data_IF_799716740936
#
_entry.id   IF_799716740936
#
_cell.length_a   1.000
_cell.length_b   1.000
_cell.length_c   1.000
_cell.angle_alpha   90.00
_cell.angle_beta   90.00
_cell.angle_gamma   90.00
#
_symmetry.space_group_name_H-M   'P 1'
#
loop_
_entity.id
_entity.type
_entity.pdbx_description
1 polymer ?
#
# COMPACT_ATOMS: atom_id res chain seq x y z
N UNK A 1 46.95 18.23 -1.34
CA UNK A 1 45.99 17.69 -0.81
C UNK A 1 44.93 17.95 -1.76
N UNK A 2 45.05 16.98 -2.42
CA UNK A 2 44.14 16.88 -4.05
C UNK A 2 42.79 16.10 -3.11
N UNK A 3 41.61 16.80 -3.45
CA UNK A 3 40.29 16.33 -3.20
C UNK A 3 39.44 15.56 -4.87
N UNK A 4 39.44 14.54 -4.54
CA UNK A 4 39.07 13.81 -5.53
C UNK A 4 37.46 13.94 -5.57
N UNK A 5 36.82 14.36 -6.44
CA UNK A 5 35.28 15.12 -6.59
C UNK A 5 34.79 13.59 -6.95
N UNK A 6 34.40 12.74 -6.41
CA UNK A 6 33.06 11.80 -7.10
C UNK A 6 32.30 12.41 -7.81
N UNK A 7 32.20 11.66 -8.61
CA UNK A 7 30.72 12.26 -9.89
C UNK A 7 30.01 11.00 -10.10
N UNK A 8 29.30 10.94 -9.02
CA UNK A 8 28.32 9.67 -9.17
C UNK A 8 26.96 9.82 -10.61
N UNK A 9 27.26 9.42 -11.69
CA UNK A 9 26.23 9.58 -12.70
C UNK A 9 25.00 8.53 -12.40
N UNK A 10 24.16 8.72 -11.51
CA UNK A 10 22.85 8.25 -11.43
C UNK A 10 22.41 7.71 -13.11
N UNK A 11 22.34 6.88 -13.60
CA UNK A 11 21.77 6.25 -14.80
C UNK A 11 20.49 5.89 -14.45
N UNK A 12 19.74 6.55 -14.06
CA UNK A 12 18.00 6.17 -14.53
C UNK A 12 18.42 4.94 -15.27
N UNK A 13 18.27 3.74 -15.32
CA UNK A 13 17.53 2.84 -16.09
C UNK A 13 15.90 3.37 -16.13
N UNK A 14 16.00 4.20 -17.36
CA UNK A 14 13.82 4.60 -17.94
C UNK A 14 13.45 2.73 -17.63
N UNK A 15 12.97 2.02 -16.50
CA UNK A 15 12.58 0.88 -16.89
C UNK A 15 10.98 1.60 -17.46
N UNK A 16 10.67 0.66 -18.78
CA UNK A 16 8.93 0.58 -19.37
C UNK A 16 7.93 0.79 -18.26
N UNK A 17 7.57 2.00 -17.84
CA UNK A 17 6.57 1.42 -16.88
C UNK A 17 4.79 0.87 -17.56
N UNK A 18 4.59 -0.05 -17.75
CA UNK A 18 3.82 -0.80 -18.37
C UNK A 18 2.71 -0.17 -18.43
N UNK A 19 1.96 -0.36 -19.42
CA UNK A 19 0.54 1.08 -19.70
C UNK A 19 -0.29 1.07 -18.60
N UNK A 20 -0.35 -0.28 -18.21
CA UNK A 20 -1.57 -0.42 -16.88
C UNK A 20 -1.22 0.26 -15.85
N UNK A 21 0.18 0.67 -15.23
CA UNK A 21 0.67 1.63 -14.49
C UNK A 21 0.83 2.70 -15.12
N UNK A 22 0.40 3.45 -16.05
CA UNK A 22 0.22 4.88 -16.50
C UNK A 22 -1.16 5.07 -16.56
N UNK A 23 -2.26 4.41 -16.86
CA UNK A 23 -3.88 4.58 -16.55
C UNK A 23 -4.45 3.36 -17.11
N UNK A 24 -5.48 3.91 -16.42
CA UNK A 24 -7.11 2.64 -16.82
C UNK A 24 -7.97 3.20 -18.15
N UNK A 25 -7.99 2.35 -18.91
CA UNK A 25 -9.12 2.16 -19.83
C UNK A 25 -10.36 1.57 -20.14
N UNK A 26 -11.62 1.80 -20.63
CA UNK A 26 -12.45 1.43 -20.48
C UNK A 26 -13.49 1.74 -21.85
N UNK A 27 -14.35 0.55 -22.14
CA UNK A 27 -15.29 0.56 -23.36
C UNK A 27 -16.89 0.46 -22.62
N UNK A 28 -17.77 1.40 -22.51
CA UNK A 28 -19.18 1.36 -22.14
C UNK A 28 -19.99 1.40 -23.37
N UNK A 29 -20.70 0.75 -24.05
CA UNK A 29 -22.35 0.65 -24.41
C UNK A 29 -23.24 0.47 -24.15
N UNK A 30 -24.59 1.10 -23.72
CA UNK A 30 -25.57 0.81 -22.96
C UNK A 30 -25.34 -0.19 -21.51
N UNK A 31 -25.45 -1.31 -21.22
CA UNK A 31 -25.04 -2.04 -19.68
C UNK A 31 -23.57 -3.02 -20.07
N UNK A 32 -22.88 -2.95 -21.04
CA UNK A 32 -22.31 -3.20 -21.37
C UNK A 32 -21.09 -2.30 -21.00
N UNK A 33 -19.70 -2.77 -20.08
CA UNK A 33 -18.92 -1.97 -19.42
C UNK A 33 -17.79 -2.84 -19.80
N UNK A 34 -16.35 -3.35 -20.16
CA UNK A 34 -15.12 -3.44 -20.15
C UNK A 34 -14.16 -2.67 -19.88
N UNK A 35 -13.20 -3.38 -19.04
CA UNK A 35 -12.26 -3.08 -18.74
C UNK A 35 -10.82 -3.09 -20.56
N UNK A 36 -10.17 -1.84 -20.59
CA UNK A 36 -9.31 -2.56 -21.67
C UNK A 36 -7.86 -2.01 -21.46
N UNK A 37 -7.65 -3.18 -22.04
CA UNK A 37 -5.63 -2.80 -22.22
C UNK A 37 -5.41 -2.72 -23.47
N UNK A 38 -4.81 -1.41 -23.50
CA UNK A 38 -4.34 -1.04 -25.19
C UNK A 38 -3.58 -1.91 -25.86
N UNK A 39 -3.76 -2.62 -26.56
CA UNK A 39 -2.85 -3.12 -27.66
C UNK A 39 -1.31 -2.39 -27.97
N UNK A 40 -0.02 -3.10 -27.36
CA UNK A 40 1.12 -2.29 -27.49
C UNK A 40 1.28 -3.24 -28.63
N UNK A 41 2.35 -2.06 -29.34
CA UNK A 41 3.15 -2.42 -30.96
C UNK A 41 4.48 -2.51 -31.03
N UNK A 42 5.33 -2.91 -32.13
CA UNK A 42 6.44 -2.67 -32.08
C UNK A 42 6.69 -1.47 -33.64
N UNK A 43 5.29 -1.24 -34.22
CA UNK A 43 5.80 -0.61 -35.07
C UNK A 43 4.71 0.70 -35.11
N UNK A 44 5.54 2.07 -35.94
CA UNK A 44 4.89 2.93 -35.70
C UNK A 44 3.27 3.23 -36.46
N UNK A 45 2.17 4.00 -36.36
CA UNK A 45 0.83 3.64 -36.34
C UNK A 45 1.02 3.58 -38.31
N UNK A 46 1.70 4.55 -38.75
CA UNK A 46 1.86 4.99 -40.44
C UNK A 46 2.31 3.53 -40.77
N UNK A 47 2.95 2.42 -40.41
CA UNK A 47 3.05 1.13 -40.83
C UNK A 47 1.17 -0.19 -40.93
N UNK A 48 0.44 0.41 -40.35
CA UNK A 48 -0.48 0.04 -40.42
C UNK A 48 -1.14 0.45 -42.04
N UNK A 49 -1.00 1.57 -42.66
CA UNK A 49 -1.37 1.83 -43.90
C UNK A 49 -0.81 1.73 -45.04
N UNK A 50 -0.85 1.87 -46.21
CA UNK A 50 -0.06 1.78 -47.50
C UNK A 50 -0.63 2.54 -48.41
N UNK A 51 -0.06 3.58 -48.61
CA UNK A 51 -0.28 4.95 -49.59
C UNK A 51 0.82 4.46 -51.22
N UNK A 52 0.65 3.31 -51.67
CA UNK A 52 0.91 3.41 -52.61
C UNK A 52 0.46 3.85 -53.78
N UNK A 53 1.24 4.51 -54.89
CA UNK A 53 0.20 5.65 -55.73
C UNK A 53 -0.63 5.11 -56.77
N UNK A 54 -0.97 3.34 -56.06
CA UNK A 54 -2.37 2.92 -56.87
C UNK A 54 -3.34 2.32 -56.30
N UNK A 55 -3.17 2.41 -54.65
CA UNK A 55 -4.08 1.75 -53.89
C UNK A 55 -3.63 2.35 -52.44
N UNK A 56 -4.94 3.22 -51.87
CA UNK A 56 -4.91 3.88 -50.68
C UNK A 56 -5.53 2.30 -49.85
N UNK A 57 -5.14 1.75 -48.81
CA UNK A 57 -5.28 1.26 -47.85
C UNK A 57 -4.93 0.65 -46.91
N UNK A 58 -5.53 0.25 -45.37
CA UNK A 58 -5.29 -0.92 -44.02
C UNK A 58 -4.82 -1.74 -44.28
N UNK A 59 -3.67 -1.28 -44.11
CA UNK A 59 -2.65 -3.09 -43.97
C UNK A 59 -2.87 -3.57 -42.20
N UNK A 60 -3.60 -3.26 -41.51
CA UNK A 60 -3.95 -3.58 -40.31
C UNK A 60 -4.38 -5.41 -40.37
N UNK A 61 -3.55 -6.30 -39.46
CA UNK A 61 -4.03 -7.58 -39.56
C UNK A 61 -5.01 -7.64 -38.68
N UNK A 62 -5.52 -6.38 -37.60
CA UNK A 62 -6.91 -6.65 -37.25
C UNK A 62 -7.76 -6.49 -37.57
N UNK A 63 -8.20 -5.96 -39.07
CA UNK A 63 -9.17 -5.83 -39.55
C UNK A 63 -10.56 -7.09 -40.22
N UNK A 64 -11.49 -7.22 -39.44
CA UNK A 64 -12.30 -8.33 -39.98
C UNK A 64 -13.61 -7.78 -40.78
N UNK A 65 -14.00 -8.34 -41.83
CA UNK A 65 -15.45 -8.24 -42.43
C UNK A 65 -16.48 -8.24 -41.89
N UNK A 66 -17.17 -7.30 -41.99
CA UNK A 66 -18.86 -6.82 -42.07
C UNK A 66 -18.59 -6.25 -40.67
N UNK A 67 -17.26 -5.36 -40.23
CA UNK A 67 -17.36 -4.90 -39.02
C UNK A 67 -16.31 -3.31 -38.86
N UNK A 68 -16.89 -2.39 -38.06
CA UNK A 68 -16.17 -1.76 -37.52
C UNK A 68 -14.95 -2.20 -36.49
N UNK A 69 -13.91 -2.14 -36.47
CA UNK A 69 -12.85 -2.18 -35.71
C UNK A 69 -12.45 -1.35 -34.70
N UNK A 70 -12.02 -1.18 -33.80
CA UNK A 70 -12.14 0.35 -33.04
C UNK A 70 -10.77 -0.74 -31.88
N UNK A 71 -9.93 -0.05 -31.86
CA UNK A 71 -8.95 -0.12 -30.70
C UNK A 71 -8.30 0.62 -30.01
N UNK A 72 -7.44 0.83 -28.90
CA UNK A 72 -6.83 1.51 -28.29
C UNK A 72 -5.34 0.98 -28.64
N UNK A 73 -4.20 1.53 -28.91
CA UNK A 73 -3.14 1.34 -30.04
C UNK A 73 -1.69 2.16 -29.13
N UNK A 74 -0.37 1.56 -28.31
CA UNK A 74 0.31 2.14 -27.86
C UNK A 74 1.60 1.99 -28.90
N UNK A 75 1.96 3.38 -29.31
CA UNK A 75 3.31 2.68 -30.64
C UNK A 75 4.38 2.79 -29.69
N UNK A 76 5.95 2.49 -29.91
CA UNK A 76 7.01 2.10 -29.98
C UNK A 76 7.42 3.73 -29.01
N UNK A 77 7.16 4.53 -29.04
CA UNK A 77 7.57 6.01 -29.06
C UNK A 77 6.41 5.66 -27.00
N UNK A 78 5.09 5.03 -26.89
CA UNK A 78 4.34 5.16 -25.66
C UNK A 78 3.46 5.95 -26.40
N UNK A 79 2.79 6.58 -27.15
CA UNK A 79 2.28 7.68 -27.70
C UNK A 79 0.96 6.65 -27.67
N UNK A 80 -0.25 7.26 -27.57
CA UNK A 80 -1.89 6.48 -27.21
C UNK A 80 -2.49 6.78 -28.52
N UNK A 81 -3.36 6.12 -29.30
CA UNK A 81 -4.23 6.55 -30.52
C UNK A 81 -5.69 5.80 -30.49
N UNK A 82 -6.20 6.10 -30.72
CA UNK A 82 -7.60 5.22 -31.21
C UNK A 82 -7.73 4.87 -32.85
N UNK A 83 -7.59 3.81 -33.20
CA UNK A 83 -7.75 2.77 -34.51
C UNK A 83 -9.26 3.24 -34.71
N UNK A 84 -9.45 3.73 -36.07
CA UNK A 84 -11.38 3.36 -36.03
C UNK A 84 -10.84 2.31 -37.76
N UNK A 85 -11.19 1.41 -38.01
CA UNK A 85 -11.42 0.76 -39.45
C UNK A 85 -12.33 0.18 -40.10
N UNK A 86 -12.69 0.16 -40.82
CA UNK A 86 -14.19 -0.27 -41.17
C UNK A 86 -13.73 -1.02 -42.01
N UNK A 87 -14.04 -2.85 -42.17
CA UNK A 87 -14.05 -4.12 -42.74
C UNK A 87 -14.52 -3.63 -44.53
N UNK A 88 -14.21 -4.85 -45.14
CA UNK A 88 -14.54 -5.16 -46.10
C UNK A 88 -16.34 -5.93 -46.20
N UNK A 89 -16.96 -5.22 -46.59
CA UNK A 89 -18.43 -6.15 -46.90
C UNK A 89 -18.22 -7.45 -47.53
N UNK A 90 -18.38 -8.41 -46.81
CA UNK A 90 -18.71 -10.09 -47.16
C UNK A 90 -19.35 -10.29 -48.22
N UNK A 91 -20.35 -9.78 -48.36
CA UNK A 91 -21.32 -9.89 -49.70
C UNK A 91 -21.50 -8.49 -50.73
N UNK A 92 -20.77 -8.25 -51.02
CA UNK A 92 -20.87 -6.99 -51.74
C UNK A 92 -21.65 -6.78 -53.26
N UNK A 93 -22.37 -6.10 -53.27
CA UNK A 93 -23.60 -5.99 -54.41
C UNK A 93 -22.71 -4.99 -55.17
N UNK A 94 -22.16 -5.30 -56.70
CA UNK A 94 -21.71 -4.77 -58.02
C UNK A 94 -22.65 -2.80 -57.74
N UNK A 95 -21.41 -2.64 -57.82
CA UNK A 95 -21.83 -0.96 -57.50
C UNK A 95 -22.44 -0.04 -56.53
N UNK A 96 -22.92 -0.93 -55.60
CA UNK A 96 -22.82 -0.16 -54.13
C UNK A 96 -21.79 0.09 -53.18
N UNK A 97 -21.74 1.22 -52.63
CA UNK A 97 -20.96 1.27 -51.74
C UNK A 97 -21.27 0.84 -50.53
N UNK A 98 -20.01 0.81 -49.65
CA UNK A 98 -20.41 0.89 -48.09
C UNK A 98 -19.97 2.27 -47.53
N UNK A 99 -20.49 2.03 -45.81
CA UNK A 99 -20.79 3.74 -45.39
C UNK A 99 -20.70 3.36 -44.04
N UNK A 100 -19.81 4.31 -43.32
CA UNK A 100 -20.30 4.37 -41.74
C UNK A 100 -20.34 5.62 -41.85
N UNK A 101 -21.06 6.12 -40.89
CA UNK A 101 -21.03 7.96 -39.80
C UNK A 101 -20.66 7.47 -38.64
N UNK A 102 -20.42 8.64 -38.02
CA UNK A 102 -20.28 8.78 -36.81
C UNK A 102 -20.24 10.00 -36.40
N UNK A 103 -21.05 10.74 -34.67
CA UNK A 103 -20.91 11.54 -34.76
C UNK A 103 -19.93 11.89 -32.91
N UNK A 104 -18.92 12.38 -33.72
CA UNK A 104 -17.79 12.09 -32.39
C UNK A 104 -17.96 13.13 -31.73
N UNK A 105 -17.66 12.95 -29.73
CA UNK A 105 -17.43 14.02 -28.73
C UNK A 105 -16.86 13.37 -27.80
N UNK A 106 -16.09 14.62 -27.01
CA UNK A 106 -15.42 14.54 -26.17
C UNK A 106 -13.75 14.48 -26.86
N UNK A 107 -13.35 14.91 -27.85
CA UNK A 107 -11.82 14.39 -28.54
C UNK A 107 -11.19 15.15 -27.04
N UNK A 108 -10.11 14.98 -26.90
CA UNK A 108 -9.10 15.48 -26.25
C UNK A 108 -8.43 17.24 -26.94
N UNK A 109 -8.33 18.10 -26.42
CA UNK A 109 -7.63 19.57 -26.89
C UNK A 109 -6.47 18.48 -27.63
N UNK A 110 -5.61 19.04 -28.88
CA UNK A 110 -4.50 18.35 -30.00
C UNK A 110 -4.55 17.20 -30.09
N UNK A 111 -5.72 16.40 -29.83
CA UNK A 111 -5.88 15.13 -30.34
C UNK A 111 -6.35 15.19 -31.92
N UNK A 112 -6.23 14.74 -32.73
CA UNK A 112 -6.60 14.69 -34.31
C UNK A 112 -6.29 13.34 -35.46
N UNK A 113 -7.48 13.46 -36.18
CA UNK A 113 -6.65 12.49 -37.19
C UNK A 113 -5.83 12.39 -37.63
N UNK A 114 -4.56 11.57 -37.69
CA UNK A 114 -2.98 12.08 -38.09
C UNK A 114 -2.90 11.03 -39.06
N UNK A 115 -3.57 10.29 -39.21
CA UNK A 115 -4.01 9.14 -40.64
C UNK A 115 -5.23 8.93 -40.69
N UNK A 116 -5.60 9.28 -41.83
CA UNK A 116 -6.88 8.98 -42.74
C UNK A 116 -6.52 7.78 -43.78
N UNK A 117 -7.58 6.63 -44.10
CA UNK A 117 -6.66 5.83 -44.90
C UNK A 117 -7.04 6.61 -46.80
N UNK A 118 -7.43 7.82 -47.26
CA UNK A 118 -7.75 8.47 -48.01
C UNK A 118 -7.13 9.57 -47.80
N UNK A 119 -5.97 10.08 -48.56
CA UNK A 119 -5.44 11.41 -48.37
C UNK A 119 -6.69 12.82 -48.86
N UNK A 120 -6.49 13.76 -48.07
CA UNK A 120 -7.78 14.47 -48.20
C UNK A 120 -7.69 15.53 -49.93
N UNK A 121 -6.84 15.45 -50.64
CA UNK A 121 -6.80 15.36 -52.00
C UNK A 121 -7.44 14.28 -52.88
N UNK A 122 -7.93 12.84 -52.57
CA UNK A 122 -7.87 11.95 -53.69
C UNK A 122 -9.38 11.34 -53.13
N UNK A 123 -10.02 10.99 -52.30
CA UNK A 123 -11.12 10.91 -52.17
C UNK A 123 -12.11 12.05 -51.24
N UNK A 124 -12.92 13.00 -51.94
CA UNK A 124 -13.94 13.77 -50.76
C UNK A 124 -15.14 13.05 -50.33
N UNK A 125 -15.23 11.70 -50.03
CA UNK A 125 -16.64 11.29 -49.50
C UNK A 125 -16.41 10.94 -47.94
N UNK A 126 -14.83 11.14 -47.41
CA UNK A 126 -14.38 11.00 -46.14
C UNK A 126 -14.84 12.48 -45.33
N UNK A 127 -15.14 12.30 -44.43
CA UNK A 127 -15.21 13.58 -43.01
C UNK A 127 -14.64 13.26 -42.15
N UNK A 128 -13.56 13.87 -41.69
CA UNK A 128 -12.60 13.61 -40.43
C UNK A 128 -12.69 15.09 -39.92
N UNK A 129 -14.03 15.08 -39.49
CA UNK A 129 -13.94 16.75 -39.13
C UNK A 129 -14.46 16.54 -37.69
N UNK A 130 -13.52 16.43 -36.54
CA UNK A 130 -13.54 16.33 -34.84
C UNK A 130 -13.54 17.68 -34.57
N UNK A 131 -13.75 18.85 -35.34
CA UNK A 131 -14.36 20.10 -34.35
C UNK A 131 -15.56 20.33 -34.63
N UNK A 132 -16.26 20.21 -35.44
CA UNK A 132 -17.56 19.98 -35.78
C UNK A 132 -18.76 18.29 -35.35
N UNK A 133 -17.82 17.63 -34.57
CA UNK A 133 -18.15 15.93 -34.10
C UNK A 133 -18.79 15.15 -35.65
N UNK A 134 -18.08 15.44 -36.49
CA UNK A 134 -18.79 14.80 -37.67
C UNK A 134 -17.78 13.75 -38.25
N UNK A 135 -17.75 12.62 -38.27
CA UNK A 135 -16.85 11.42 -39.34
C UNK A 135 -18.04 10.61 -39.81
N UNK A 136 -17.46 10.39 -41.43
CA UNK A 136 -18.00 9.75 -42.51
C UNK A 136 -16.99 9.32 -43.03
N UNK A 137 -17.61 7.92 -43.75
CA UNK A 137 -16.78 6.79 -44.45
C UNK A 137 -17.63 6.44 -45.83
N UNK A 138 -16.80 6.43 -46.70
CA UNK A 138 -17.46 5.55 -48.22
C UNK A 138 -16.22 4.92 -48.90
N UNK A 139 -16.31 3.64 -48.84
CA UNK A 139 -15.67 2.62 -49.30
C UNK A 139 -16.16 1.83 -50.52
N UNK A 140 -15.89 1.51 -51.50
CA UNK A 140 -15.95 0.67 -52.55
C UNK A 140 -16.38 -0.96 -51.98
N UNK A 141 -16.89 -2.31 -52.87
CA UNK A 141 -16.87 -2.94 -52.60
C UNK A 141 -15.70 -4.05 -52.92
N UNK A 142 -15.68 -4.59 -50.91
CA UNK A 142 -14.60 -5.46 -50.97
C UNK A 142 -12.92 -4.52 -50.64
N UNK A 143 -13.23 -3.55 -50.24
CA UNK A 143 -12.19 -2.62 -49.73
C UNK A 143 -12.06 -2.19 -48.31
N UNK A 144 -10.95 -1.72 -47.31
CA UNK A 144 -11.43 -0.89 -46.30
C UNK A 144 -11.33 0.03 -46.26
N UNK A 145 -11.68 0.70 -45.07
CA UNK A 145 -11.65 2.66 -45.18
C UNK A 145 -11.16 2.70 -43.09
N UNK A 146 -11.05 3.92 -43.32
CA UNK A 146 -10.82 4.19 -41.42
C UNK A 146 -9.85 5.48 -41.33
N UNK A 147 -8.97 5.28 -39.97
CA UNK A 147 -7.90 6.58 -39.99
C UNK A 147 -8.27 5.89 -38.24
N UNK A 148 -7.08 6.73 -38.06
CA UNK A 148 -6.09 6.90 -36.97
C UNK A 148 -6.28 8.25 -35.82
N UNK A 149 -7.20 8.04 -34.90
CA UNK A 149 -7.32 9.41 -33.88
C UNK A 149 -5.84 9.54 -32.70
N UNK A 150 -5.38 10.48 -32.66
CA UNK A 150 -4.36 11.09 -31.50
C UNK A 150 -3.19 11.93 -32.17
N UNK A 151 -2.32 12.04 -31.27
CA UNK A 151 -2.22 11.11 -30.09
C UNK A 151 -2.96 11.60 -28.90
N UNK A 152 -3.53 10.31 -27.80
CA UNK A 152 -4.50 10.79 -26.70
C UNK A 152 -3.46 11.00 -25.68
N UNK A 153 -3.84 12.05 -24.63
CA UNK A 153 -3.30 11.63 -23.51
C UNK A 153 -4.19 10.83 -22.60
N UNK A 154 -3.84 10.50 -21.19
CA UNK A 154 -3.73 9.59 -20.33
C UNK A 154 -5.81 9.66 -20.02
N UNK A 155 -5.74 10.82 -19.49
CA UNK A 155 -7.62 11.44 -19.61
C UNK A 155 -8.09 11.56 -21.14
N UNK A 156 -8.56 10.83 -21.09
CA UNK A 156 -10.26 11.00 -21.83
C UNK A 156 -11.47 10.57 -22.10
N UNK A 157 -13.01 11.53 -22.96
CA UNK A 157 -13.61 10.76 -22.61
C UNK A 157 -14.48 10.50 -24.21
N UNK A 158 -14.19 9.91 -24.99
CA UNK A 158 -14.66 10.35 -26.67
C UNK A 158 -15.76 9.40 -26.52
N UNK A 159 -16.72 9.78 -26.91
CA UNK A 159 -17.99 9.29 -27.43
C UNK A 159 -18.23 9.26 -29.19
N UNK A 160 -18.29 8.43 -29.41
CA UNK A 160 -18.77 7.80 -31.24
C UNK A 160 -20.04 7.02 -31.04
N UNK A 161 -21.20 7.99 -31.68
CA UNK A 161 -22.61 7.69 -31.81
C UNK A 161 -22.77 7.48 -33.26
N UNK A 162 -23.15 6.04 -33.58
CA UNK A 162 -23.13 5.71 -34.82
C UNK A 162 -24.18 6.31 -35.58
N UNK A 163 -24.15 6.93 -36.67
CA UNK A 163 -25.18 7.18 -37.32
C UNK A 163 -25.69 6.37 -38.80
N UNK A 164 -25.65 6.76 -39.96
CA UNK A 164 -25.82 5.85 -41.17
C UNK A 164 -24.95 4.94 -41.10
N UNK A 165 -25.00 3.37 -41.20
CA UNK A 165 -24.30 2.23 -41.61
C UNK A 165 -24.69 1.32 -42.34
N UNK A 166 -23.97 0.88 -43.34
CA UNK A 166 -24.08 0.00 -44.49
C UNK A 166 -23.07 -0.81 -44.61
N UNK A 167 -23.13 -1.98 -45.38
CA UNK A 167 -22.37 -3.05 -45.15
C UNK A 167 -21.51 -3.39 -43.87
N UNK A 168 -21.60 -2.95 -43.04
CA UNK A 168 -21.22 -3.31 -41.22
C UNK A 168 -22.63 -4.02 -40.41
N UNK A 169 -22.06 -4.86 -40.29
CA UNK A 169 -23.13 -5.91 -39.40
C UNK A 169 -22.92 -5.92 -37.87
N UNK A 170 -21.53 -5.01 -36.99
CA UNK A 170 -21.04 -4.85 -35.66
C UNK A 170 -20.12 -4.01 -36.05
N UNK A 171 -19.99 -3.49 -34.39
CA UNK A 171 -18.87 -2.82 -34.25
C UNK A 171 -18.44 -4.04 -33.30
N UNK A 172 -16.82 -3.70 -33.25
CA UNK A 172 -15.53 -4.40 -32.33
C UNK A 172 -14.81 -4.14 -31.99
N UNK A 173 -14.96 -4.11 -30.23
CA UNK A 173 -13.44 -3.07 -29.48
C UNK A 173 -12.32 -4.11 -29.30
N UNK A 174 -11.18 -4.29 -30.05
CA UNK A 174 -10.09 -5.35 -29.68
C UNK A 174 -9.08 -4.70 -28.48
N UNK A 175 -8.66 -5.56 -27.68
CA UNK A 175 -7.68 -5.30 -26.77
C UNK A 175 -6.91 -6.48 -26.13
N UNK A 176 -5.61 -6.04 -25.25
CA UNK A 176 -4.68 -7.11 -24.79
C UNK A 176 -3.62 -7.42 -25.39
N UNK A 177 -3.76 -8.56 -25.70
CA UNK A 177 -2.68 -8.97 -26.77
C UNK A 177 -2.31 -8.54 -28.30
N UNK A 178 -1.57 -7.90 -28.90
CA UNK A 178 -1.81 -7.68 -30.04
C UNK A 178 -1.56 -8.85 -31.39
N UNK A 179 -0.93 -9.84 -30.98
CA UNK A 179 -0.99 -11.25 -31.63
C UNK A 179 -2.23 -11.86 -30.85
N UNK A 180 -2.92 -12.10 -30.21
CA UNK A 180 -4.46 -12.68 -29.73
C UNK A 180 -5.43 -11.33 -29.28
N UNK A 181 -5.95 -10.72 -30.01
CA UNK A 181 -6.38 -10.04 -28.92
C UNK A 181 -7.93 -10.31 -28.70
N UNK A 182 -8.20 -10.06 -27.15
CA UNK A 182 -9.57 -10.29 -27.36
C UNK A 182 -10.59 -9.03 -27.60
N UNK A 183 -12.01 -9.44 -27.77
CA UNK A 183 -12.95 -8.68 -28.62
C UNK A 183 -14.27 -8.95 -27.78
N UNK A 184 -14.64 -7.51 -27.43
CA UNK A 184 -16.07 -6.95 -27.55
C UNK A 184 -16.75 -6.61 -28.59
N UNK A 185 -18.10 -7.32 -28.59
CA UNK A 185 -19.00 -6.55 -29.83
C UNK A 185 -20.20 -5.75 -29.20
N UNK A 186 -20.66 -5.07 -29.66
CA UNK A 186 -20.68 -3.51 -29.55
C UNK A 186 -22.22 -3.50 -31.09
N UNK A 187 -22.98 -2.33 -30.23
CA UNK A 187 -24.27 -2.39 -31.42
C UNK A 187 -23.69 -1.37 -32.46
N UNK A 188 -24.54 -1.26 -33.23
CA UNK A 188 -24.33 -0.24 -34.23
C UNK A 188 -25.04 0.71 -34.41
N UNK A 189 -25.77 1.15 -33.64
CA UNK A 189 -26.54 1.92 -33.50
C UNK A 189 -27.06 2.82 -32.12
N UNK A 190 -25.66 2.33 -31.07
CA UNK A 190 -25.83 2.95 -29.56
C UNK A 190 -24.29 3.97 -29.90
N UNK A 191 -24.38 4.43 -28.60
CA UNK A 191 -22.88 5.45 -28.41
C UNK A 191 -22.15 4.63 -27.86
N UNK A 192 -20.97 4.86 -28.64
CA UNK A 192 -19.62 3.69 -27.89
C UNK A 192 -18.60 5.11 -27.56
N UNK A 193 -18.89 4.99 -25.72
CA UNK A 193 -18.07 5.50 -24.53
C UNK A 193 -16.69 5.40 -24.85
N UNK A 194 -15.43 5.76 -25.03
CA UNK A 194 -14.08 5.03 -24.60
C UNK A 194 -13.41 5.85 -23.74
N UNK A 195 -12.95 5.59 -22.26
CA UNK A 195 -12.48 6.35 -21.38
C UNK A 195 -10.87 6.21 -21.05
N UNK A 196 -9.99 7.12 -21.35
CA UNK A 196 -9.33 6.61 -20.29
C UNK A 196 -8.88 7.85 -19.23
N UNK A 197 -8.41 7.40 -18.10
CA UNK A 197 -8.36 7.83 -16.93
C UNK A 197 -6.40 7.27 -16.42
N UNK A 198 -6.03 8.76 -15.83
CA UNK A 198 -4.47 8.37 -15.71
C UNK A 198 -4.86 7.49 -13.85
N UNK A 199 -3.83 6.94 -13.89
CA UNK A 199 -3.49 5.63 -12.83
C UNK A 199 -3.46 6.46 -11.06
N UNK A 200 -4.78 6.87 -10.37
CA UNK A 200 -4.28 7.40 -9.12
C UNK A 200 -3.73 6.87 -7.87
N UNK A 201 -2.89 6.98 -7.38
CA UNK A 201 -2.04 6.08 -6.70
C UNK A 201 -2.99 5.80 -4.90
N UNK A 202 -2.70 4.66 -4.50
CA UNK A 202 -3.76 4.44 -3.34
C UNK A 202 -4.71 5.78 -2.34
N UNK A 203 -5.04 5.33 -1.76
CA UNK A 203 -5.17 6.38 -0.37
C UNK A 203 -5.46 5.46 0.92
N UNK A 204 -4.26 6.01 1.76
CA UNK A 204 -4.48 5.19 3.08
C UNK A 204 -5.01 5.59 4.11
N UNK A 205 -6.19 5.21 5.09
CA UNK A 205 -6.49 5.40 6.02
C UNK A 205 -6.12 3.71 6.85
N UNK A 206 -5.82 4.48 8.24
CA UNK A 206 -5.23 3.46 9.52
C UNK A 206 -6.14 3.68 10.67
N UNK A 207 -6.36 3.20 11.47
CA UNK A 207 -6.83 2.76 12.69
C UNK A 207 -5.81 1.90 13.16
N UNK A 208 -5.58 2.73 14.83
CA UNK A 208 -4.73 1.54 15.68
C UNK A 208 -5.19 1.43 16.63
N UNK A 209 -5.72 0.09 17.65
CA UNK A 209 -6.48 -0.08 18.47
C UNK A 209 -5.33 -1.23 19.82
N UNK A 210 -5.49 -1.04 20.91
CA UNK A 210 -5.76 0.43 21.58
C UNK A 210 -5.13 1.71 21.19
N UNK A 211 -6.22 2.86 21.49
CA UNK A 211 -5.38 4.19 21.21
C UNK A 211 -4.15 4.49 22.14
N UNK A 212 -4.08 3.66 23.16
CA UNK A 212 -3.10 3.99 24.10
C UNK A 212 -2.42 2.38 24.46
N UNK A 213 -1.57 2.26 23.24
CA UNK A 213 -0.73 0.07 24.14
C UNK A 213 0.08 0.58 24.80
N UNK A 214 0.45 -0.31 25.42
CA UNK A 214 1.49 -0.79 25.80
C UNK A 214 2.46 -1.63 25.59
N UNK A 215 3.60 -1.86 25.78
CA UNK A 215 4.78 -2.75 25.64
C UNK A 215 4.09 -4.07 26.11
N UNK A 216 4.24 -5.31 25.42
CA UNK A 216 3.55 -6.46 25.70
C UNK A 216 2.23 -6.48 25.10
N UNK A 217 1.66 -5.68 24.23
CA UNK A 217 -0.17 -5.91 24.25
C UNK A 217 0.13 -6.15 22.72
N UNK A 218 -1.13 -7.15 22.71
CA UNK A 218 -1.06 -7.00 21.32
C UNK A 218 -1.73 -5.83 20.30
N UNK A 219 -1.42 -5.41 19.66
CA UNK A 219 -2.17 -4.01 18.87
C UNK A 219 -2.76 -4.36 17.48
N UNK A 220 -3.57 -4.45 17.32
CA UNK A 220 -4.27 -4.34 15.75
C UNK A 220 -4.22 -2.84 15.21
N UNK A 221 -3.48 -3.27 14.07
CA UNK A 221 -3.33 -2.14 13.09
C UNK A 221 -4.80 -2.71 11.68
N UNK A 222 -5.65 -1.32 11.65
CA UNK A 222 -6.85 -1.72 10.84
C UNK A 222 -6.49 -0.66 9.72
N UNK A 223 -6.08 -1.11 8.62
CA UNK A 223 -6.19 -0.13 7.28
C UNK A 223 -7.48 -0.91 6.01
N UNK A 224 -8.08 -0.98 6.70
CA UNK A 224 -10.13 -1.41 6.02
C UNK A 224 -10.15 -0.44 5.23
N UNK A 225 -10.18 1.08 5.56
CA UNK A 225 -10.92 1.95 5.26
C UNK A 225 -10.05 2.76 4.24
N UNK A 226 -9.13 2.08 3.67
CA UNK A 226 -7.62 2.25 2.39
C UNK A 226 -8.84 2.39 1.32
N UNK A 227 -8.64 2.54 -0.03
CA UNK A 227 -8.93 2.52 -0.97
C UNK A 227 -7.92 3.12 -1.93
N UNK A 228 -8.37 2.26 -3.11
CA UNK A 228 -7.91 3.03 -4.70
C UNK A 228 -8.99 3.37 -5.57
N UNK A 229 -8.44 4.73 -6.01
CA UNK A 229 -9.73 5.62 -6.67
C UNK A 229 -10.34 4.91 -8.02
N UNK A 230 -9.46 4.37 -8.46
CA UNK A 230 -9.41 3.28 -9.97
C UNK A 230 -9.12 2.40 -10.22
N UNK A 231 -9.13 1.66 -8.94
CA UNK A 231 -8.43 0.15 -9.15
C UNK A 231 -8.87 -0.47 -7.63
N UNK A 232 -8.11 -1.41 -7.51
CA UNK A 232 -8.07 -1.86 -5.87
C UNK A 232 -6.32 -2.50 -5.25
N UNK A 233 -6.35 -2.02 -4.21
CA UNK A 233 -4.91 -1.82 -3.49
C UNK A 233 -5.41 -3.95 -3.36
N UNK A 234 -4.26 -4.17 -3.38
CA UNK A 234 -3.34 -5.69 -3.58
C UNK A 234 -2.51 -6.44 -2.40
N UNK A 235 -2.12 -5.35 -2.11
CA UNK A 235 -0.80 -5.59 -1.06
C UNK A 235 -0.54 -4.80 -0.34
N UNK A 236 -1.02 -5.06 1.34
CA UNK A 236 -0.40 -4.13 2.33
C UNK A 236 1.58 -4.31 3.19
N UNK A 237 1.90 -3.56 2.79
CA UNK A 237 3.44 -3.56 3.56
C UNK A 237 3.45 -3.22 4.67
N UNK A 238 3.80 -3.72 5.94
CA UNK A 238 4.19 -2.87 6.74
C UNK A 238 5.86 -3.06 8.00
N UNK A 239 5.94 -1.81 8.09
CA UNK A 239 7.20 -1.42 8.67
C UNK A 239 6.89 -0.93 10.04
N UNK A 240 6.63 -1.89 11.38
CA UNK A 240 6.30 -1.39 12.47
C UNK A 240 7.51 -0.54 13.19
N UNK A 241 8.56 -0.29 13.23
CA UNK A 241 9.61 0.05 13.53
C UNK A 241 10.01 1.34 13.41
N UNK A 242 9.87 1.56 11.71
CA UNK A 242 10.50 3.03 10.88
C UNK A 242 11.47 2.82 10.47
N UNK A 243 12.25 1.71 10.55
CA UNK A 243 13.63 1.29 9.99
C UNK A 243 14.14 1.32 8.38
N UNK A 244 13.17 1.41 7.76
CA UNK A 244 12.76 1.52 6.41
C UNK A 244 12.72 -0.41 5.71
N UNK A 245 12.77 -1.16 6.52
CA UNK A 245 12.83 -2.44 6.21
C UNK A 245 11.17 -3.05 6.21
N UNK A 246 10.86 -3.73 5.69
CA UNK A 246 9.02 -3.91 5.49
C UNK A 246 9.62 -5.63 6.45
N UNK A 247 8.55 -5.90 7.99
CA UNK A 247 8.50 -6.72 8.63
C UNK A 247 7.56 -7.33 8.15
N UNK A 248 6.30 -7.13 7.40
CA UNK A 248 5.21 -7.84 7.40
C UNK A 248 4.47 -7.15 5.89
N UNK A 249 4.39 -8.26 5.17
CA UNK A 249 3.66 -7.80 3.81
C UNK A 249 2.41 -8.83 3.75
N UNK A 250 1.20 -8.30 3.50
CA UNK A 250 -0.41 -8.75 3.61
C UNK A 250 -1.00 -8.12 2.69
N UNK A 251 -2.25 -9.70 2.26
CA UNK A 251 -3.41 -9.18 1.41
C UNK A 251 -4.29 -8.43 2.21
N UNK A 252 -4.19 -8.85 3.67
CA UNK A 252 -5.40 -8.40 4.90
C UNK A 252 -4.79 -7.02 4.74
N UNK A 253 -6.32 -6.27 5.01
CA UNK A 253 -5.57 -5.33 5.31
C UNK A 253 -5.58 -4.70 7.11
N UNK A 254 -6.18 -5.88 7.66
CA UNK A 254 -5.92 -6.31 9.60
C UNK A 254 -5.08 -6.54 9.93
N UNK A 255 -4.02 -6.44 10.64
CA UNK A 255 -2.46 -6.76 10.95
C UNK A 255 -2.81 -6.52 12.43
N UNK A 256 -2.18 -7.92 13.50
CA UNK A 256 -1.51 -7.10 14.21
C UNK A 256 -0.49 -7.57 14.86
N UNK A 257 0.27 -6.15 15.65
CA UNK A 257 1.32 -6.44 15.73
C UNK A 257 1.88 -6.36 17.31
N UNK A 258 2.95 -6.91 18.34
CA UNK A 258 3.12 -6.35 19.96
C UNK A 258 4.43 -5.68 20.08
N UNK A 259 4.86 -4.75 20.49
CA UNK A 259 6.19 -4.30 20.85
C UNK A 259 6.60 -4.92 22.13
N UNK A 260 7.82 -5.20 21.89
CA UNK A 260 8.42 -6.07 23.16
C UNK A 260 8.85 -4.64 24.15
N UNK A 261 8.89 -3.45 23.83
CA UNK A 261 9.28 -2.26 24.66
C UNK A 261 8.76 -1.35 24.29
N UNK A 262 8.59 -0.34 25.24
CA UNK A 262 8.05 1.02 25.34
C UNK A 262 8.81 2.06 24.50
N UNK A 263 8.39 2.20 23.42
CA UNK A 263 9.04 3.16 22.68
C UNK A 263 8.20 4.57 21.97
N UNK A 264 8.63 5.24 21.27
CA UNK A 264 8.08 6.04 20.22
C UNK A 264 8.57 5.49 18.55
N UNK A 265 7.71 5.18 17.80
CA UNK A 265 7.80 4.30 16.54
C UNK A 265 7.22 5.07 15.41
N UNK A 266 7.54 5.22 14.13
CA UNK A 266 7.34 6.01 13.27
C UNK A 266 6.74 4.80 12.24
N UNK A 267 5.20 3.83 12.24
CA UNK A 267 4.70 2.96 11.53
C UNK A 267 4.57 3.00 10.18
N UNK A 268 5.47 2.72 9.11
CA UNK A 268 5.07 2.74 7.80
C UNK A 268 4.10 1.85 7.20
N UNK A 269 2.96 2.17 6.62
CA UNK A 269 2.54 1.28 5.67
C UNK A 269 2.46 1.47 4.45
N UNK A 270 2.83 0.69 3.57
CA UNK A 270 3.00 0.59 1.76
C UNK A 270 1.66 0.13 1.40
N UNK A 271 0.96 0.52 0.80
CA UNK A 271 -0.35 -0.02 -0.09
C UNK A 271 0.11 0.12 -1.37
N UNK A 272 -0.11 -0.94 -1.60
CA UNK A 272 0.17 -1.06 -3.89
C UNK A 272 -1.12 -1.81 -4.34
N UNK A 273 -1.44 -0.64 -5.70
CA UNK A 273 -2.56 -1.59 -6.26
C UNK A 273 -1.90 -2.27 -6.97
N UNK A 274 -3.32 -2.80 -8.12
CA UNK A 274 -3.36 -3.66 -8.75
C UNK A 274 -2.63 -3.80 -10.16
N UNK A 275 -1.69 -2.29 -9.99
CA UNK A 275 -0.79 -2.02 -11.40
C UNK A 275 0.32 -1.88 -10.47
N UNK A 276 0.85 -1.58 -9.53
CA UNK A 276 1.81 -1.81 -8.75
C UNK A 276 2.56 -0.20 -8.38
N UNK A 277 1.42 0.71 -8.42
CA UNK A 277 1.65 2.01 -7.55
C UNK A 277 1.50 2.12 -6.01
N UNK A 278 2.86 2.31 -5.43
CA UNK A 278 2.83 2.21 -3.60
C UNK A 278 2.03 3.80 -3.67
N UNK A 279 1.43 3.80 -2.76
CA UNK A 279 1.16 4.61 -1.43
C UNK A 279 2.34 4.52 -0.44
N UNK A 280 2.81 5.27 0.48
CA UNK A 280 3.41 5.48 1.98
C UNK A 280 2.67 6.39 2.35
N UNK A 281 2.40 5.98 3.71
CA UNK A 281 1.52 6.12 5.24
C UNK A 281 2.92 6.40 6.43
N UNK A 282 2.76 7.27 6.94
CA UNK A 282 2.97 7.21 8.11
C UNK A 282 2.75 7.63 9.11
N UNK A 283 2.42 7.03 10.27
CA UNK A 283 1.59 7.00 11.85
C UNK A 283 2.75 6.75 12.79
N UNK A 284 2.97 8.00 13.05
CA UNK A 284 3.71 8.17 14.96
C UNK A 284 2.98 7.61 15.70
N UNK A 285 3.79 6.37 16.65
CA UNK A 285 3.07 5.67 17.84
C UNK A 285 3.64 5.59 18.59
N UNK A 286 2.86 6.00 19.64
CA UNK A 286 3.47 5.80 21.04
C UNK A 286 2.97 4.45 21.91
N UNK A 287 3.92 3.41 22.21
CA UNK A 287 3.80 2.74 22.94
C UNK A 287 4.50 2.76 24.48
N UNK A 288 3.87 2.81 25.45
CA UNK A 288 3.95 2.85 27.19
C UNK A 288 5.27 1.83 27.68
N UNK A 289 6.38 2.52 27.76
CA UNK A 289 7.36 1.38 28.63
C UNK A 289 6.53 1.01 29.72
N UNK A 290 6.51 -0.75 30.23
CA UNK A 290 6.10 -1.39 31.41
C UNK A 290 7.06 -0.31 32.61
N UNK A 291 6.02 -0.13 33.55
CA UNK A 291 6.43 0.56 35.10
C UNK A 291 6.54 -0.34 36.28
N UNK A 292 7.64 -0.56 36.83
CA UNK A 292 7.53 -1.40 37.96
C UNK A 292 8.35 -0.37 39.09
N UNK A 293 8.10 0.02 40.17
CA UNK A 293 8.21 0.67 41.24
C UNK A 293 8.38 0.47 42.18
N UNK A 294 9.39 0.54 43.12
CA UNK A 294 10.02 -0.36 44.07
C UNK A 294 10.79 0.58 45.39
N UNK A 295 9.97 1.09 46.08
CA UNK A 295 10.21 2.34 46.96
C UNK A 295 10.25 1.29 48.38
N UNK A 296 12.22 1.91 49.07
CA UNK A 296 12.23 1.05 50.31
C UNK A 296 12.32 2.28 51.48
N UNK A 297 11.62 2.55 52.85
CA UNK A 297 11.57 3.38 53.60
C UNK A 297 12.13 2.64 54.52
N UNK A 298 13.34 3.23 54.92
CA UNK A 298 13.95 3.07 56.49
C UNK A 298 13.23 3.87 57.68
N UNK A 299 12.85 3.11 58.95
CA UNK A 299 12.68 3.88 60.20
C UNK A 299 13.58 4.72 60.80
N UNK A 300 14.84 4.62 60.42
CA UNK A 300 15.77 5.30 61.30
C UNK A 300 16.81 5.51 60.16
N UNK A 301 17.80 6.31 60.54
CA UNK A 301 18.75 7.33 60.23
C UNK A 301 20.24 7.06 60.50
N UNK A 302 20.30 6.53 62.04
CA UNK A 302 21.22 5.51 63.16
C UNK A 302 20.85 4.22 63.26
N UNK A 303 21.76 3.75 63.34
CA UNK A 303 21.86 2.06 63.96
C UNK A 303 22.62 1.80 64.90
N UNK A 304 22.00 1.23 66.16
CA UNK A 304 23.15 1.06 67.20
C UNK A 304 23.47 -0.52 67.19
N UNK A 305 24.28 -1.15 67.86
CA UNK A 305 24.75 -2.19 67.93
C UNK A 305 23.66 -3.31 68.94
N UNK A 306 22.98 -4.47 68.31
CA UNK A 306 21.90 -4.66 69.28
C UNK A 306 19.79 -4.33 69.04
N UNK A 307 20.50 -2.90 67.87
CA UNK A 307 19.18 -2.58 67.86
C UNK A 307 18.27 -3.40 66.68
N UNK A 308 16.73 -2.87 67.17
CA UNK A 308 16.03 -3.41 65.87
C UNK A 308 15.56 -2.26 65.33
N UNK A 309 15.61 -2.11 64.02
CA UNK A 309 14.55 -1.03 63.12
C UNK A 309 13.33 -2.21 61.81
N UNK A 310 12.94 -0.90 61.32
CA UNK A 310 11.47 -0.98 60.33
C UNK A 310 12.12 -0.94 59.25
N UNK A 311 12.34 -1.92 58.50
CA UNK A 311 12.18 -1.71 56.66
C UNK A 311 10.69 -1.89 55.90
N UNK A 312 10.56 -0.69 55.31
CA UNK A 312 9.17 -1.56 54.13
C UNK A 312 9.56 -1.14 52.77
N UNK A 313 9.43 -1.87 52.15
CA UNK A 313 9.19 -1.70 50.50
C UNK A 313 7.95 -2.06 50.30
N UNK A 314 8.12 -1.21 49.21
CA UNK A 314 6.73 -0.82 48.67
C UNK A 314 7.04 -1.20 46.81
N UNK A 315 5.99 -2.27 46.33
CA UNK A 315 5.94 -2.67 45.09
C UNK A 315 4.71 -2.30 44.39
N UNK A 316 4.77 -1.54 43.70
CA UNK A 316 4.11 -0.49 42.45
C UNK A 316 3.87 -1.05 41.11
N UNK A 317 2.87 -1.33 40.18
CA UNK A 317 3.10 -2.38 38.79
C UNK A 317 1.97 -1.65 37.96
N UNK A 318 1.91 -1.07 36.61
CA UNK A 318 1.14 -0.64 35.82
C UNK A 318 0.62 -2.02 34.76
N UNK A 319 1.67 -3.09 35.60
CA UNK A 319 1.06 -4.12 34.58
C UNK A 319 1.34 -5.68 35.32
N UNK A 320 0.69 -6.85 35.04
CA UNK A 320 0.66 -7.90 35.78
C UNK A 320 1.80 -8.63 36.29
N UNK A 321 2.65 -8.92 37.44
CA UNK A 321 3.93 -9.60 37.47
C UNK A 321 3.27 -10.99 37.97
N UNK A 322 4.59 -12.12 37.28
CA UNK A 322 4.36 -13.26 37.35
C UNK A 322 6.01 -13.68 37.72
N UNK A 323 5.95 -14.76 38.93
CA UNK A 323 7.40 -14.83 38.85
C UNK A 323 8.21 -14.12 39.80
N UNK A 324 7.39 -13.51 40.70
CA UNK A 324 7.99 -11.79 40.83
C UNK A 324 9.34 -12.39 42.45
N UNK A 325 10.55 -11.73 42.55
CA UNK A 325 11.10 -12.32 43.73
C UNK A 325 11.60 -10.71 44.05
N UNK A 326 12.34 -10.50 45.32
CA UNK A 326 12.86 -9.24 46.15
C UNK A 326 14.23 -10.01 46.87
N UNK A 327 15.32 -10.19 45.93
CA UNK A 327 16.79 -10.51 46.70
C UNK A 327 17.15 -9.24 47.70
N UNK A 328 17.16 -9.25 49.06
CA UNK A 328 17.34 -8.35 49.61
C UNK A 328 19.70 -8.32 50.01
N UNK A 329 19.96 -7.14 49.79
CA UNK A 329 21.50 -7.49 49.95
C UNK A 329 21.40 -6.19 51.64
N UNK A 330 21.59 -7.34 52.18
CA UNK A 330 21.86 -6.82 53.69
C UNK A 330 23.31 -6.82 54.06
N UNK A 331 23.95 -5.77 55.12
CA UNK A 331 24.94 -5.96 55.61
C UNK A 331 25.43 -7.11 56.37
N UNK A 332 26.66 -7.70 56.32
CA UNK A 332 27.21 -9.14 56.65
C UNK A 332 26.48 -9.46 58.42
N UNK A 333 26.22 -10.21 58.64
CA UNK A 333 25.58 -10.43 59.90
C UNK A 333 24.50 -10.29 60.40
N UNK A 334 23.80 -9.29 59.73
CA UNK A 334 22.52 -8.81 60.49
C UNK A 334 21.19 -9.81 60.06
N UNK A 335 19.77 -9.60 60.68
CA UNK A 335 18.97 -10.57 60.46
C UNK A 335 17.60 -10.26 60.67
N UNK A 336 16.84 -10.63 59.19
CA UNK A 336 15.44 -9.96 59.06
C UNK A 336 14.17 -11.00 59.75
N UNK A 337 13.61 -10.32 60.60
CA UNK A 337 12.52 -10.96 60.57
C UNK A 337 11.20 -10.11 60.61
N UNK A 338 10.69 -11.18 59.17
CA UNK A 338 9.79 -10.51 58.85
C UNK A 338 8.51 -10.45 59.59
N UNK A 339 7.53 -9.17 59.12
CA UNK A 339 7.00 -8.69 60.02
C UNK A 339 5.53 -8.61 59.03
N UNK A 340 5.43 -7.96 57.95
CA UNK A 340 4.02 -8.12 56.71
C UNK A 340 4.45 -8.88 55.34
N UNK A 341 4.29 -9.71 54.80
CA UNK A 341 5.17 -10.57 53.92
C UNK A 341 4.33 -9.72 52.42
N UNK A 342 3.48 -8.98 52.22
CA UNK A 342 2.20 -9.13 51.36
C UNK A 342 2.31 -10.10 50.46
N UNK A 343 1.74 -11.46 50.94
CA UNK A 343 1.54 -12.68 49.76
C UNK A 343 2.87 -13.04 49.45
N UNK A 344 4.59 -12.64 50.06
CA UNK A 344 5.37 -13.32 49.56
C UNK A 344 6.19 -14.50 50.72
N UNK A 345 6.57 -15.34 50.47
CA UNK A 345 7.57 -16.24 51.79
C UNK A 345 8.85 -15.85 51.09
N UNK A 346 9.69 -15.63 52.36
CA UNK A 346 10.43 -15.63 52.74
C UNK A 346 11.71 -16.72 53.22
N UNK A 347 12.95 -16.62 52.07
CA UNK A 347 13.67 -17.46 52.27
C UNK A 347 15.01 -16.80 53.12
N UNK A 348 14.80 -17.52 54.06
CA UNK A 348 15.89 -16.76 54.88
C UNK A 348 17.57 -17.23 54.18
N UNK A 349 17.88 -18.62 53.89
CA UNK A 349 19.37 -18.48 53.70
C UNK A 349 19.73 -17.45 52.25
N UNK A 350 19.04 -16.74 51.25
CA UNK A 350 19.15 -16.30 50.50
C UNK A 350 18.91 -14.74 50.46
N UNK A 351 18.26 -14.25 51.73
CA UNK A 351 17.52 -13.11 52.06
C UNK A 351 16.45 -12.98 50.79
N UNK A 352 15.96 -13.99 50.57
CA UNK A 352 14.70 -13.89 49.19
C UNK A 352 13.39 -13.49 49.82
N UNK A 353 12.49 -12.51 49.33
CA UNK A 353 11.15 -12.61 49.15
C UNK A 353 10.18 -13.07 47.56
N UNK A 354 9.81 -14.20 47.69
CA UNK A 354 8.85 -14.98 46.60
C UNK A 354 7.75 -14.10 46.42
N UNK A 355 7.17 -14.26 45.51
CA UNK A 355 5.80 -13.97 45.36
C UNK A 355 5.42 -15.36 44.80
N UNK A 356 4.08 -15.77 45.42
CA UNK A 356 3.81 -17.08 44.64
C UNK A 356 2.66 -16.89 43.63
N UNK A 357 1.94 -15.72 44.03
CA UNK A 357 0.95 -15.34 43.07
C UNK A 357 1.46 -14.24 42.11
N UNK A 358 0.23 -13.82 41.15
CA UNK A 358 0.37 -12.75 40.50
C UNK A 358 0.30 -11.35 41.10
N UNK A 359 1.52 -10.26 41.07
CA UNK A 359 1.34 -8.57 41.27
C UNK A 359 0.33 -8.46 40.00
N UNK A 360 -1.25 -7.66 41.07
CA UNK A 360 -1.99 -7.60 39.11
C UNK A 360 -1.42 -5.92 39.62
N UNK A 361 -1.69 -5.85 38.22
CA UNK A 361 -1.43 -4.15 37.77
C UNK A 361 -2.54 -3.50 38.32
N UNK A 362 -1.73 -2.15 38.75
CA UNK A 362 -2.30 -1.06 39.81
C UNK A 362 -2.25 -1.28 41.06
N UNK A 363 -2.11 -2.50 41.76
CA UNK A 363 -1.85 -2.80 42.71
C UNK A 363 -0.54 -2.84 43.45
N UNK A 364 -0.67 -2.44 44.91
CA UNK A 364 0.59 -2.59 45.80
C UNK A 364 0.94 -4.22 46.32
N UNK A 365 1.62 -3.84 46.53
CA UNK A 365 2.64 -5.19 47.41
C UNK A 365 3.26 -4.65 48.55
N UNK A 366 3.40 -4.62 49.68
CA UNK A 366 3.97 -4.22 50.34
C UNK A 366 4.83 -5.35 51.85
N UNK A 367 6.27 -5.28 51.66
CA UNK A 367 6.67 -5.78 52.55
C UNK A 367 7.22 -4.86 53.70
N UNK A 368 7.52 -5.31 55.09
CA UNK A 368 7.73 -4.97 56.02
C UNK A 368 8.72 -6.05 56.91
N UNK A 369 9.57 -5.61 57.06
CA UNK A 369 10.45 -6.12 57.93
C UNK A 369 11.60 -5.44 59.16
N UNK A 370 11.55 -6.49 60.22
CA UNK A 370 12.35 -5.88 61.29
C UNK A 370 13.77 -6.32 60.91
N UNK A 371 14.63 -5.52 60.84
CA UNK A 371 16.30 -5.81 60.95
C UNK A 371 17.45 -5.58 62.02
N UNK A 372 17.77 -6.64 62.51
CA UNK A 372 18.64 -6.39 63.83
C UNK A 372 19.78 -6.18 63.35
N UNK A 373 20.46 -5.52 64.05
CA UNK A 373 22.28 -4.88 63.93
C UNK A 373 22.77 -6.35 64.91
N UNK A 374 23.90 -6.83 64.56
CA UNK A 374 24.75 -7.49 65.55
C UNK A 374 25.34 -7.04 66.62
N UNK A 375 24.70 -7.39 68.20
CA UNK A 375 25.58 -6.68 69.24
C UNK A 375 26.80 -6.64 69.38
N UNK A 376 27.28 -5.64 69.54
CA UNK A 376 28.32 -4.82 69.83
C UNK A 376 29.97 -5.86 69.94
N UNK A 377 29.85 -7.44 70.67
CA UNK A 377 30.58 -8.15 70.87
C UNK A 377 30.78 -9.10 69.23
N UNK A 378 30.00 -9.01 68.62
CA UNK A 378 30.33 -9.58 66.95
C UNK A 378 30.76 -8.28 66.05
N UNK A 379 30.87 -7.34 66.68
CA UNK A 379 31.27 -6.28 65.37
C UNK A 379 32.87 -5.83 66.00
N UNK A 380 33.43 -6.50 66.80
CA UNK A 380 35.07 -6.24 67.59
C UNK A 380 35.49 -6.09 66.23
N UNK A 381 35.37 -6.43 64.74
CA UNK A 381 36.67 -6.25 64.06
C UNK A 381 35.48 -5.34 62.84
N UNK A 382 34.68 -4.38 63.32
CA UNK A 382 34.25 -3.41 62.47
C UNK A 382 34.68 -2.10 63.02
N UNK A 383 35.11 -0.91 62.67
CA UNK A 383 35.53 0.47 63.01
C UNK A 383 34.53 1.22 62.99
N UNK A 384 33.69 1.30 64.16
CA UNK A 384 32.25 2.48 64.17
C UNK A 384 32.81 3.87 64.67
N UNK A 385 32.03 4.92 64.17
CA UNK A 385 30.84 4.51 63.17
C UNK A 385 31.31 4.22 61.72
N UNK A 386 30.58 3.33 60.92
CA UNK A 386 30.12 2.94 60.20
C UNK A 386 29.02 3.06 58.85
N UNK A 387 29.21 3.55 57.78
CA UNK A 387 27.77 3.66 57.08
C UNK A 387 27.22 2.28 56.04
N UNK A 388 26.48 2.19 56.45
CA UNK A 388 25.76 0.93 55.39
C UNK A 388 24.50 1.34 54.59
N UNK A 389 24.41 0.72 53.38
CA UNK A 389 23.21 0.64 52.95
C UNK A 389 22.85 -0.86 52.99
N UNK A 390 21.00 -0.82 53.00
CA UNK A 390 20.40 -1.82 52.04
C UNK A 390 20.14 -1.49 50.92
N UNK A 391 20.24 -2.58 49.86
CA UNK A 391 20.18 -2.34 48.84
C UNK A 391 19.06 -3.74 48.39
N UNK A 392 18.65 -4.03 47.56
CA UNK A 392 18.05 -5.03 46.65
C UNK A 392 17.43 -5.13 45.22
N UNK A 393 17.55 -6.40 45.17
CA UNK A 393 17.06 -6.95 43.23
C UNK A 393 15.89 -7.39 42.93
N UNK A 394 14.96 -6.24 42.52
CA UNK A 394 13.18 -7.08 42.47
C UNK A 394 13.29 -7.43 40.97
N UNK A 395 13.11 -8.79 40.47
CA UNK A 395 13.39 -9.19 38.91
C UNK A 395 11.38 -10.11 39.49
N UNK A 396 10.95 -9.57 38.46
CA UNK A 396 9.65 -10.37 37.70
C UNK A 396 9.80 -10.19 36.18
N UNK A 397 8.77 -11.26 36.12
CA UNK A 397 8.39 -11.79 34.23
C UNK A 397 6.32 -10.96 34.30
N UNK A 398 6.85 -10.39 33.14
CA UNK A 398 5.77 -9.74 32.19
C UNK A 398 4.52 -10.90 31.70
N UNK A 399 3.97 -11.00 32.20
CA UNK A 399 3.31 -12.32 31.04
C UNK A 399 2.50 -11.39 29.77
N UNK A 400 2.89 -12.28 28.73
CA UNK A 400 2.09 -11.82 27.10
C UNK A 400 0.49 -11.79 27.65
N UNK A 401 0.02 -10.65 27.18
CA UNK A 401 -1.30 -10.52 26.90
C UNK A 401 -2.01 -10.97 25.34
N UNK A 402 -2.81 -12.18 26.03
CA UNK A 402 -3.37 -12.61 24.94
C UNK A 402 -4.61 -12.10 24.73
#
# INVERSE_FOLDING_TARGET
>A
MVRKISLWALAALLATVPLAAQGYFEVQQGSVQVAITPLVGTQPIEAFYSYDNTQFRSLCPLVESDATVMFLYQDPTGQLYLFIIHGPNSAPVQGVNSSAQFMIQGVPAGADFVLQDDPANMDPNDVYNVAAGQLAWVWAPARTDGGVLGPLALDFDITLTPGIISGIQRIVFKYGDINAPQSVELSITDPVAIKGMANQPPVASLVVSPAEPRARQEITFDASASYDPDGQIVEYRWDFNGDGIVDLTSTDPVVRYTYPSGGSFNVQLTLVDNVGIPTVFNYPLYVSAITVVATRSISTTTALPGYTFRVTVRIHTDQDLVGAGLEEDIPVGWEITPVENGGAVFKRPTTQWVFLDTIRAGTDRVITYDLTVPRAELLTAVRLPQQFCITGIFQAKVPDIV
#
